data_IF_897081140709
#
_entry.id   IF_897081140709
#
_cell.length_a   1.000
_cell.length_b   1.000
_cell.length_c   1.000
_cell.angle_alpha   90.00
_cell.angle_beta   90.00
_cell.angle_gamma   90.00
#
_symmetry.space_group_name_H-M   'P 1'
#
loop_
_entity.id
_entity.type
_entity.pdbx_description
1 polymer ?
#
# COMPACT_ATOMS: atom_id res chain seq x y z
N UNK A 1 -32.96 -52.43 -16.13
CA UNK A 1 -33.77 -51.29 -15.77
C UNK A 1 -34.26 -51.71 -14.35
N UNK A 2 -33.64 -50.13 -13.67
CA UNK A 2 -33.75 -50.10 -12.32
C UNK A 2 -32.92 -50.50 -11.31
N UNK A 3 -31.75 -49.45 -10.84
CA UNK A 3 -31.95 -48.20 -10.65
C UNK A 3 -30.40 -47.23 -10.42
N UNK A 4 -30.05 -46.67 -11.17
CA UNK A 4 -28.26 -45.80 -11.21
C UNK A 4 -28.30 -44.65 -10.85
N UNK A 5 -29.46 -44.34 -9.44
CA UNK A 5 -29.65 -43.06 -8.65
C UNK A 5 -28.63 -42.62 -7.90
N UNK A 6 -27.57 -43.56 -6.72
CA UNK A 6 -27.17 -43.18 -5.62
C UNK A 6 -25.51 -42.92 -5.84
N UNK A 7 -24.94 -42.83 -6.68
CA UNK A 7 -23.76 -42.10 -6.87
C UNK A 7 -23.24 -41.00 -7.60
N UNK A 8 -24.62 -40.25 -7.68
CA UNK A 8 -23.83 -38.82 -8.30
C UNK A 8 -24.59 -37.34 -7.35
N UNK A 9 -24.40 -37.81 -5.76
CA UNK A 9 -24.71 -36.50 -5.00
C UNK A 9 -23.69 -35.99 -3.83
N UNK A 10 -22.25 -36.91 -4.03
CA UNK A 10 -21.37 -36.67 -2.46
C UNK A 10 -19.99 -35.84 -3.53
N UNK A 11 -20.33 -35.23 -4.95
CA UNK A 11 -18.93 -34.91 -5.74
C UNK A 11 -19.34 -33.13 -5.74
N UNK A 12 -20.34 -32.53 -5.32
CA UNK A 12 -20.38 -31.43 -5.59
C UNK A 12 -20.06 -30.36 -4.29
N UNK A 13 -19.80 -30.82 -3.24
CA UNK A 13 -19.21 -29.85 -1.81
C UNK A 13 -17.68 -29.86 -1.34
N UNK A 14 -16.57 -29.66 -2.75
CA UNK A 14 -15.93 -29.02 -2.70
C UNK A 14 -15.41 -27.99 -3.33
N UNK A 15 -16.33 -26.66 -2.87
CA UNK A 15 -16.20 -25.66 -3.95
C UNK A 15 -14.52 -25.02 -3.66
N UNK A 16 -13.55 -25.25 -4.11
CA UNK A 16 -12.20 -24.43 -3.93
C UNK A 16 -12.43 -23.14 -3.28
N UNK A 17 -12.26 -22.72 -2.11
CA UNK A 17 -12.18 -21.50 -1.44
C UNK A 17 -11.76 -20.65 -2.52
N UNK A 18 -11.94 -19.67 -3.18
CA UNK A 18 -10.89 -19.20 -4.18
C UNK A 18 -10.44 -18.20 -2.73
N UNK A 19 -8.75 -18.31 -3.28
CA UNK A 19 -8.04 -17.38 -2.52
C UNK A 19 -8.35 -15.94 -2.74
N UNK A 20 -9.46 -14.81 -1.98
CA UNK A 20 -9.62 -14.02 -2.53
C UNK A 20 -9.19 -13.01 -0.91
N UNK A 21 -8.05 -12.17 -1.30
CA UNK A 21 -7.53 -11.36 -0.41
C UNK A 21 -8.29 -10.48 0.66
N UNK A 22 -9.01 -10.78 1.16
CA UNK A 22 -9.94 -10.05 2.17
C UNK A 22 -11.54 -10.93 2.62
N UNK A 23 -12.04 -10.74 2.73
CA UNK A 23 -13.58 -10.79 3.03
C UNK A 23 -14.62 -10.11 2.00
N UNK A 24 -15.01 -11.72 1.42
CA UNK A 24 -15.98 -10.83 0.26
C UNK A 24 -17.41 -10.44 0.74
N UNK A 25 -17.79 -9.97 0.47
CA UNK A 25 -19.30 -9.18 0.87
C UNK A 25 -19.89 -10.54 0.41
N UNK A 26 -21.09 -11.15 1.07
CA UNK A 26 -22.23 -11.92 0.53
C UNK A 26 -23.88 -10.71 0.69
N UNK A 27 -24.06 -10.84 -0.48
CA UNK A 27 -25.36 -9.54 -0.02
C UNK A 27 -26.29 -11.02 -0.24
N UNK A 28 -27.01 -10.90 0.98
CA UNK A 28 -28.07 -11.92 0.79
C UNK A 28 -29.84 -12.02 0.33
N UNK A 29 -29.08 -11.60 -1.04
CA UNK A 29 -30.65 -10.90 -1.84
C UNK A 29 -30.03 -12.16 -2.82
N UNK A 30 -31.10 -12.71 -3.53
CA UNK A 30 -31.31 -13.56 -4.49
C UNK A 30 -31.22 -13.25 -5.97
N UNK A 31 -29.99 -13.84 -6.29
CA UNK A 31 -29.64 -13.93 -7.99
C UNK A 31 -29.99 -12.61 -9.04
N UNK A 32 -29.97 -11.74 -8.91
CA UNK A 32 -30.21 -10.50 -9.71
C UNK A 32 -29.15 -10.27 -10.70
N UNK A 33 -29.24 -11.18 -11.83
CA UNK A 33 -28.00 -11.25 -12.71
C UNK A 33 -27.05 -9.76 -13.05
N UNK A 34 -28.06 -8.59 -13.17
CA UNK A 34 -27.40 -7.47 -13.02
C UNK A 34 -26.62 -6.97 -12.12
N UNK A 35 -26.68 -7.70 -10.92
CA UNK A 35 -25.90 -7.14 -9.74
C UNK A 35 -24.79 -8.17 -9.45
N UNK A 36 -24.65 -9.14 -10.24
CA UNK A 36 -23.46 -9.62 -10.46
C UNK A 36 -22.59 -9.54 -11.61
N UNK A 37 -23.29 -8.84 -12.77
CA UNK A 37 -22.80 -8.51 -13.91
C UNK A 37 -21.89 -7.07 -13.46
N UNK A 38 -22.48 -6.19 -12.63
CA UNK A 38 -21.77 -5.16 -12.11
C UNK A 38 -20.44 -5.59 -10.86
N UNK A 39 -20.50 -6.47 -10.59
CA UNK A 39 -20.17 -7.05 -9.41
C UNK A 39 -18.49 -7.46 -9.95
N UNK A 40 -18.63 -8.23 -11.09
CA UNK A 40 -17.63 -9.13 -11.94
C UNK A 40 -16.78 -7.76 -12.84
N UNK A 41 -17.34 -6.38 -13.37
CA UNK A 41 -16.82 -5.79 -14.02
C UNK A 41 -15.44 -5.16 -13.18
N UNK A 42 -14.64 -4.89 -14.06
CA UNK A 42 -13.19 -4.23 -13.38
C UNK A 42 -13.41 -2.75 -13.22
N UNK A 43 -14.47 -2.28 -13.72
CA UNK A 43 -15.04 -0.92 -13.43
C UNK A 43 -16.52 -1.18 -12.91
N UNK A 44 -17.12 -0.63 -12.06
CA UNK A 44 -18.42 -0.85 -11.41
C UNK A 44 -19.53 0.53 -11.99
N UNK A 45 -19.81 0.25 -13.48
CA UNK A 45 -19.90 1.56 -14.07
C UNK A 45 -21.74 1.31 -14.28
N UNK A 46 -22.54 2.40 -14.00
CA UNK A 46 -23.94 2.28 -14.61
C UNK A 46 -23.99 1.89 -16.53
N UNK A 47 -24.88 1.20 -16.69
CA UNK A 47 -25.26 0.63 -18.18
C UNK A 47 -24.94 1.82 -18.34
N UNK A 48 -24.96 2.42 -19.76
CA UNK A 48 -24.98 3.51 -21.31
C UNK A 48 -26.57 3.97 -21.15
N UNK A 49 -26.63 4.65 -21.36
CA UNK A 49 -28.14 4.71 -21.92
C UNK A 49 -28.37 4.42 -23.57
N UNK A 50 -29.00 4.08 -23.38
CA UNK A 50 -29.46 3.56 -25.16
C UNK A 50 -29.15 4.78 -26.23
N UNK A 51 -29.96 6.00 -25.72
CA UNK A 51 -29.97 6.95 -26.57
C UNK A 51 -28.11 7.66 -26.91
N UNK A 52 -26.89 6.97 -26.11
CA UNK A 52 -25.93 7.67 -25.92
C UNK A 52 -24.67 6.39 -26.36
N UNK A 53 -25.58 5.64 -26.49
CA UNK A 53 -24.63 4.25 -27.46
C UNK A 53 -23.95 4.48 -28.32
N UNK A 54 -24.73 5.04 -29.57
CA UNK A 54 -23.78 5.62 -30.59
C UNK A 54 -23.11 6.85 -30.80
N UNK A 55 -22.96 7.59 -29.72
CA UNK A 55 -21.90 8.67 -29.48
C UNK A 55 -21.04 7.80 -28.72
N UNK A 56 -20.60 6.88 -27.97
CA UNK A 56 -19.96 6.23 -27.49
C UNK A 56 -18.33 6.59 -28.94
N UNK A 57 -17.57 7.00 -28.45
CA UNK A 57 -16.29 7.19 -29.11
C UNK A 57 -15.06 6.42 -28.33
N UNK A 58 -14.62 5.75 -28.85
CA UNK A 58 -13.11 4.78 -28.36
C UNK A 58 -12.03 5.54 -28.76
N UNK A 59 -11.05 6.07 -27.59
CA UNK A 59 -10.10 6.55 -27.87
C UNK A 59 -9.05 5.60 -27.94
N UNK A 60 -8.95 4.04 -28.04
CA UNK A 60 -8.10 2.83 -28.00
C UNK A 60 -7.72 3.36 -26.45
N UNK A 61 -6.07 2.02 -26.66
CA UNK A 61 -5.56 2.44 -25.16
C UNK A 61 -4.22 2.45 -25.28
N UNK A 62 -3.41 3.20 -24.54
CA UNK A 62 -2.02 3.41 -24.52
C UNK A 62 -1.21 2.49 -25.26
N UNK A 63 -0.30 3.05 -26.41
CA UNK A 63 0.62 1.51 -27.07
C UNK A 63 1.72 1.50 -26.20
N UNK A 64 2.21 0.66 -25.43
CA UNK A 64 3.88 0.63 -24.78
C UNK A 64 4.56 1.23 -25.02
N UNK A 65 4.67 1.96 -26.38
CA UNK A 65 5.66 2.24 -27.14
C UNK A 65 5.63 4.07 -26.22
N UNK A 66 4.62 4.43 -26.59
CA UNK A 66 4.04 6.01 -26.14
C UNK A 66 4.25 5.76 -24.50
N UNK A 67 3.76 5.09 -24.08
CA UNK A 67 3.44 4.94 -22.65
C UNK A 67 5.29 4.69 -22.09
N UNK A 68 6.04 4.46 -22.86
CA UNK A 68 7.28 4.41 -22.29
C UNK A 68 8.44 5.68 -22.43
N UNK A 69 8.05 6.47 -23.34
CA UNK A 69 7.65 8.05 -23.97
C UNK A 69 7.37 8.99 -22.38
N UNK A 70 5.87 8.43 -22.28
CA UNK A 70 5.82 9.35 -21.13
C UNK A 70 6.50 8.97 -19.46
N UNK A 71 6.67 7.80 -19.72
CA UNK A 71 7.46 6.75 -18.38
C UNK A 71 8.42 8.05 -18.72
N UNK A 72 9.67 8.09 -19.40
CA UNK A 72 10.73 8.53 -19.61
C UNK A 72 10.80 10.05 -19.59
N UNK A 73 10.17 10.69 -20.08
CA UNK A 73 9.76 12.14 -19.66
C UNK A 73 8.91 12.15 -17.98
N UNK A 74 8.74 11.74 -17.55
CA UNK A 74 8.34 11.84 -16.00
C UNK A 74 9.00 11.43 -14.99
N UNK A 75 10.13 10.87 -15.21
CA UNK A 75 11.20 10.41 -14.83
C UNK A 75 12.05 11.14 -15.07
N UNK A 76 12.34 12.28 -15.88
CA UNK A 76 13.60 12.92 -16.24
C UNK A 76 13.24 14.18 -15.81
N UNK A 77 11.58 14.88 -15.50
CA UNK A 77 11.21 15.84 -14.63
C UNK A 77 11.57 15.76 -13.43
N UNK A 78 11.86 14.42 -12.96
CA UNK A 78 11.90 14.08 -11.47
C UNK A 78 12.90 14.90 -11.31
N UNK A 79 14.12 13.94 -12.17
CA UNK A 79 15.64 13.89 -11.78
C UNK A 79 16.35 15.43 -12.28
N UNK A 80 15.79 16.11 -12.61
CA UNK A 80 15.94 17.41 -13.06
C UNK A 80 15.70 18.48 -12.00
N UNK A 81 14.20 18.44 -11.35
CA UNK A 81 14.01 18.63 -10.19
C UNK A 81 15.00 18.75 -8.89
N UNK A 82 15.03 17.40 -8.68
CA UNK A 82 16.08 17.19 -7.59
C UNK A 82 17.43 17.38 -7.84
N UNK A 83 17.84 17.46 -8.61
CA UNK A 83 19.62 17.70 -9.28
C UNK A 83 19.68 19.50 -8.88
N UNK A 84 18.82 20.17 -9.72
CA UNK A 84 19.10 21.37 -10.20
C UNK A 84 18.95 22.14 -8.93
N UNK A 85 18.08 21.85 -7.90
CA UNK A 85 18.40 21.60 -5.94
C UNK A 85 19.11 21.48 -5.71
N UNK A 86 20.55 20.70 -6.30
CA UNK A 86 21.75 20.13 -5.26
C UNK A 86 23.03 20.73 -5.66
N UNK A 87 22.42 21.66 -7.30
CA UNK A 87 23.71 21.99 -8.13
C UNK A 87 24.33 20.87 -8.52
N UNK A 88 24.11 19.48 -8.97
CA UNK A 88 24.31 18.67 -8.86
C UNK A 88 24.40 18.74 -11.11
N UNK A 89 25.38 17.89 -11.31
CA UNK A 89 25.21 17.28 -13.00
C UNK A 89 24.33 16.09 -13.20
N UNK A 90 23.64 16.95 -13.83
CA UNK A 90 22.66 15.87 -14.48
C UNK A 90 23.04 14.32 -15.14
N UNK A 91 23.92 14.74 -15.55
CA UNK A 91 25.24 13.54 -16.48
C UNK A 91 25.60 12.33 -15.51
N UNK A 92 26.15 12.45 -14.50
CA UNK A 92 26.82 11.65 -13.60
C UNK A 92 25.34 10.63 -13.10
N UNK A 93 24.11 10.69 -13.22
CA UNK A 93 22.91 9.80 -12.86
C UNK A 93 22.48 9.11 -13.83
N UNK A 94 22.80 9.49 -15.35
CA UNK A 94 22.04 9.01 -16.29
C UNK A 94 22.76 7.14 -16.56
N UNK A 95 23.03 6.65 -15.78
CA UNK A 95 22.71 5.01 -15.67
C UNK A 95 21.57 4.80 -14.95
N UNK A 96 21.53 5.44 -13.63
CA UNK A 96 20.72 5.12 -12.63
C UNK A 96 19.01 5.71 -13.20
N UNK A 97 19.04 6.97 -13.61
CA UNK A 97 17.75 7.25 -14.33
C UNK A 97 17.30 6.23 -15.13
N UNK A 98 18.42 5.71 -15.82
CA UNK A 98 18.01 4.68 -17.06
C UNK A 98 17.06 3.16 -16.51
N UNK A 99 18.15 2.74 -15.85
CA UNK A 99 17.76 1.65 -14.68
C UNK A 99 16.13 1.81 -14.15
N UNK A 100 16.01 3.10 -13.70
CA UNK A 100 15.11 3.48 -12.87
C UNK A 100 13.62 3.45 -13.88
N UNK A 101 13.80 4.08 -14.97
CA UNK A 101 12.94 3.74 -15.99
C UNK A 101 12.23 2.48 -16.74
N UNK A 102 13.15 1.96 -16.86
CA UNK A 102 13.47 0.50 -17.08
C UNK A 102 12.86 -0.33 -16.18
N UNK A 103 13.11 -0.22 -15.10
CA UNK A 103 12.56 -1.25 -13.59
C UNK A 103 10.83 -0.79 -13.94
N UNK A 104 10.66 1.09 -13.48
CA UNK A 104 8.95 1.35 -13.75
C UNK A 104 8.49 0.77 -15.06
N UNK A 105 8.49 0.34 -15.92
CA UNK A 105 8.45 -0.32 -17.47
C UNK A 105 8.17 -1.81 -17.11
N UNK A 106 8.81 -2.35 -16.99
CA UNK A 106 8.75 -3.94 -16.67
C UNK A 106 7.88 -4.23 -14.95
N UNK A 107 8.29 -2.86 -14.40
CA UNK A 107 6.78 -3.06 -13.08
C UNK A 107 5.55 -2.83 -13.47
N UNK A 108 5.05 -2.33 -14.91
CA UNK A 108 4.36 -2.16 -15.56
C UNK A 108 3.58 -3.52 -16.19
N UNK A 109 4.42 -3.74 -17.10
CA UNK A 109 4.91 -4.78 -17.85
C UNK A 109 4.41 -6.25 -16.70
N UNK A 110 5.09 -6.23 -16.02
CA UNK A 110 4.51 -7.25 -14.95
C UNK A 110 3.51 -7.31 -14.55
N UNK A 111 2.70 -6.27 -14.01
CA UNK A 111 1.57 -6.41 -13.64
C UNK A 111 0.49 -6.46 -14.83
N UNK A 112 0.32 -6.25 -15.83
CA UNK A 112 -0.26 -6.31 -16.60
C UNK A 112 -0.32 -7.85 -17.11
N UNK A 113 0.56 -8.53 -17.33
CA UNK A 113 1.15 -10.34 -17.69
C UNK A 113 0.68 -11.14 -16.51
N UNK A 114 0.58 -10.20 -15.09
CA UNK A 114 0.28 -11.28 -14.25
C UNK A 114 -1.13 -11.12 -14.23
N UNK A 115 -1.83 -10.65 -14.53
CA UNK A 115 -3.15 -10.26 -14.67
C UNK A 115 -3.51 -10.37 -16.31
N UNK A 116 -3.07 -10.90 -17.32
CA UNK A 116 -3.55 -11.69 -18.51
C UNK A 116 -2.93 -13.38 -18.87
N UNK A 117 -2.40 -13.69 -17.49
CA UNK A 117 -2.25 -15.16 -17.68
C UNK A 117 -3.64 -15.95 -17.05
N UNK A 118 -4.33 -16.77 -18.49
CA UNK A 118 -5.18 -17.36 -18.73
C UNK A 118 -5.64 -18.99 -18.32
N UNK A 119 -4.57 -18.50 -16.85
CA UNK A 119 -4.75 -19.94 -15.90
C UNK A 119 -5.19 -19.45 -14.42
N UNK A 120 -5.28 -18.04 -14.46
CA UNK A 120 -6.03 -17.22 -13.31
C UNK A 120 -7.24 -17.61 -13.34
N UNK A 121 -8.49 -18.39 -12.21
CA UNK A 121 -9.60 -18.48 -12.23
C UNK A 121 -10.43 -16.72 -11.08
N UNK A 122 -8.91 -15.61 -10.98
CA UNK A 122 -9.12 -14.83 -10.12
C UNK A 122 -9.27 -13.48 -11.26
N UNK A 123 -10.54 -13.11 -11.16
CA UNK A 123 -10.95 -11.85 -11.93
C UNK A 123 -10.92 -10.87 -11.15
N UNK A 124 -10.39 -10.84 -9.98
CA UNK A 124 -9.76 -9.14 -9.87
C UNK A 124 -8.04 -9.55 -9.72
N UNK A 125 -7.35 -10.67 -9.86
CA UNK A 125 -6.46 -10.07 -10.85
C UNK A 125 -6.39 -9.68 -12.10
N UNK A 126 -7.54 -10.28 -12.39
CA UNK A 126 -7.38 -9.27 -14.21
C UNK A 126 -7.92 -7.73 -13.60
N UNK A 127 -8.79 -7.52 -13.13
CA UNK A 127 -9.55 -6.42 -12.67
C UNK A 127 -8.22 -5.47 -11.68
N UNK A 128 -6.82 -5.90 -11.73
CA UNK A 128 -6.04 -5.27 -10.58
C UNK A 128 -4.99 -5.02 -11.99
N UNK A 129 -4.64 -5.55 -12.95
CA UNK A 129 -4.04 -5.71 -14.34
C UNK A 129 -4.68 -4.54 -15.08
N UNK A 130 -5.48 -4.61 -14.81
CA UNK A 130 -6.22 -2.94 -16.11
C UNK A 130 -6.29 -1.21 -15.21
N UNK A 131 -6.30 -1.81 -14.19
CA UNK A 131 -6.11 -0.48 -13.08
C UNK A 131 -4.44 0.37 -13.06
N UNK A 132 -3.47 -0.23 -13.16
CA UNK A 132 -2.22 0.29 -13.54
C UNK A 132 -2.12 1.29 -14.26
N UNK A 133 -1.71 2.57 -14.41
CA UNK A 133 -2.04 3.81 -14.94
C UNK A 133 -0.73 4.36 -14.75
N UNK A 134 -0.37 5.66 -15.47
CA UNK A 134 0.54 6.91 -15.50
C UNK A 134 0.58 7.37 -14.11
N UNK A 135 -0.42 7.19 -13.15
CA UNK A 135 -0.58 7.83 -11.71
C UNK A 135 0.47 6.92 -10.85
N UNK A 136 0.51 5.76 -11.00
CA UNK A 136 1.46 4.91 -9.97
C UNK A 136 2.65 5.49 -10.43
N UNK A 137 3.37 6.03 -11.64
CA UNK A 137 4.72 6.11 -11.80
C UNK A 137 4.41 7.83 -11.35
N UNK A 138 3.72 8.29 -10.94
CA UNK A 138 3.81 9.25 -10.34
C UNK A 138 3.64 9.24 -9.11
N UNK A 139 3.02 8.41 -8.26
CA UNK A 139 3.47 8.25 -6.88
C UNK A 139 4.58 7.39 -6.76
N UNK A 140 5.46 6.69 -8.15
CA UNK A 140 6.28 6.24 -7.35
C UNK A 140 7.37 6.73 -7.59
N UNK A 141 7.56 8.19 -8.08
CA UNK A 141 8.23 9.39 -8.67
C UNK A 141 8.52 10.52 -7.22
N UNK A 142 7.21 10.36 -6.61
CA UNK A 142 7.32 11.29 -5.52
C UNK A 142 7.49 10.54 -4.45
N UNK A 143 7.36 9.19 -3.93
CA UNK A 143 8.29 8.42 -2.65
C UNK A 143 9.69 8.78 -3.50
N UNK A 144 10.16 8.58 -4.29
CA UNK A 144 11.45 8.29 -4.53
C UNK A 144 12.03 9.46 -3.96
N UNK A 145 11.05 11.10 -4.66
CA UNK A 145 11.48 12.44 -4.42
C UNK A 145 11.63 12.48 -3.01
N UNK A 146 10.51 12.30 -2.50
CA UNK A 146 10.39 12.33 -0.94
C UNK A 146 11.74 11.62 -0.35
N UNK A 147 12.07 9.85 -0.62
CA UNK A 147 13.05 9.64 0.25
C UNK A 147 14.57 10.01 -0.30
N UNK A 148 14.68 10.72 -1.53
CA UNK A 148 15.81 11.40 -1.73
C UNK A 148 15.98 12.90 -0.99
N UNK A 149 15.44 13.97 -0.67
CA UNK A 149 15.43 15.09 -0.41
C UNK A 149 14.49 15.29 0.86
N UNK A 150 13.93 14.44 1.81
CA UNK A 150 13.40 14.27 3.17
C UNK A 150 14.56 14.10 4.20
N UNK A 151 14.69 14.63 5.16
CA UNK A 151 15.65 14.17 6.36
C UNK A 151 15.28 12.25 6.78
N UNK A 152 13.88 12.27 6.76
CA UNK A 152 13.43 10.90 7.73
C UNK A 152 13.68 10.09 6.13
N UNK A 153 13.49 10.40 4.91
CA UNK A 153 13.32 9.64 3.86
C UNK A 153 14.65 8.89 4.07
N UNK A 154 15.74 10.01 3.71
CA UNK A 154 17.09 9.74 4.26
C UNK A 154 17.99 9.03 5.35
N UNK A 155 17.22 8.85 6.24
CA UNK A 155 16.92 8.12 7.44
C UNK A 155 16.99 6.50 7.07
N UNK A 156 16.19 6.64 6.65
CA UNK A 156 15.28 4.76 6.05
C UNK A 156 16.63 4.66 5.30
N UNK A 157 17.31 5.12 3.98
CA UNK A 157 18.09 4.68 3.46
C UNK A 157 19.48 4.69 3.88
N UNK A 158 19.68 5.16 4.33
CA UNK A 158 21.61 5.36 5.07
C UNK A 158 21.31 4.39 6.06
N UNK A 159 22.86 4.03 6.01
CA UNK A 159 23.53 2.90 6.91
C UNK A 159 24.52 3.67 7.70
N UNK A 160 25.31 4.40 6.60
CA UNK A 160 26.52 4.86 7.05
C UNK A 160 26.26 6.42 7.29
N UNK A 161 27.10 7.45 7.74
CA UNK A 161 27.15 8.68 8.04
C UNK A 161 27.72 9.47 6.94
N UNK A 162 28.45 8.67 6.10
CA UNK A 162 28.48 9.12 4.42
C UNK A 162 28.12 7.95 3.84
N UNK A 163 27.33 8.44 2.86
CA UNK A 163 27.24 7.36 1.49
C UNK A 163 27.09 8.45 0.42
N UNK A 164 27.17 7.58 -0.75
CA UNK A 164 26.93 8.38 -1.84
C UNK A 164 26.01 8.44 -2.92
N UNK A 165 25.64 9.83 -3.36
CA UNK A 165 24.63 10.25 -3.51
C UNK A 165 23.91 8.95 -4.76
N UNK A 166 24.97 8.10 -5.24
CA UNK A 166 24.46 7.12 -6.29
C UNK A 166 23.76 6.25 -5.94
N UNK A 167 24.42 5.63 -4.57
CA UNK A 167 23.35 4.59 -3.35
C UNK A 167 22.51 4.48 -3.02
N UNK A 168 22.62 5.98 -2.44
CA UNK A 168 20.96 6.77 -2.26
C UNK A 168 20.05 6.78 -2.62
N UNK A 169 19.77 6.88 -4.07
CA UNK A 169 19.10 6.68 -5.41
C UNK A 169 19.02 5.63 -5.69
N UNK A 170 19.93 4.74 -5.78
CA UNK A 170 19.59 3.19 -6.03
C UNK A 170 18.51 2.63 -4.63
N UNK A 171 19.13 3.12 -3.62
CA UNK A 171 18.29 2.66 -2.29
C UNK A 171 16.70 3.39 -2.22
N UNK A 172 16.78 4.55 -2.90
CA UNK A 172 15.33 5.15 -2.68
C UNK A 172 14.38 4.30 -4.52
N UNK A 173 15.23 4.17 -5.18
CA UNK A 173 14.88 3.07 -6.42
C UNK A 173 14.08 1.87 -6.13
N UNK A 174 14.84 1.08 -5.17
CA UNK A 174 14.19 -0.41 -4.65
C UNK A 174 13.58 -0.15 -3.47
N UNK A 175 13.00 0.87 -2.85
CA UNK A 175 11.64 1.68 -1.69
C UNK A 175 10.65 2.02 -2.18
N UNK A 176 10.88 2.57 -3.81
CA UNK A 176 10.14 3.42 -4.10
C UNK A 176 9.07 2.17 -4.94
N UNK A 177 9.63 1.15 -5.75
CA UNK A 177 9.16 -0.08 -6.19
C UNK A 177 8.43 -0.74 -5.14
N UNK A 178 9.23 -1.11 -4.09
CA UNK A 178 8.46 -1.96 -3.11
C UNK A 178 7.40 -1.59 -2.61
N UNK A 179 7.56 -0.13 -2.31
CA UNK A 179 5.78 0.83 -1.92
C UNK A 179 4.76 0.59 -3.12
N UNK A 180 5.29 1.13 -4.15
CA UNK A 180 4.31 1.27 -5.11
C UNK A 180 3.86 -0.19 -6.30
N UNK A 181 4.49 -1.08 -6.08
CA UNK A 181 4.34 -2.20 -6.83
C UNK A 181 4.13 -3.23 -6.21
N UNK A 182 5.51 -3.62 -5.57
CA UNK A 182 5.62 -4.83 -4.81
C UNK A 182 4.87 -5.38 -3.49
N UNK A 183 4.01 -4.19 -3.21
CA UNK A 183 3.00 -4.33 -1.73
C UNK A 183 1.92 -4.83 -2.31
N UNK A 184 1.30 -4.39 -4.03
CA UNK A 184 -0.01 -4.75 -4.18
C UNK A 184 0.12 -6.35 -4.62
N UNK A 185 1.24 -7.25 -4.59
CA UNK A 185 1.41 -8.37 -4.99
C UNK A 185 1.49 -8.58 -3.66
N UNK A 186 0.08 -10.14 -3.72
CA UNK A 186 -0.17 -10.95 -2.58
C UNK A 186 0.89 -12.33 -2.30
N UNK A 187 1.03 -12.81 -3.49
CA UNK A 187 2.12 -13.96 -3.45
C UNK A 187 3.60 -13.23 -3.47
N UNK A 188 4.59 -14.28 -3.15
CA UNK A 188 5.81 -13.83 -3.15
C UNK A 188 6.72 -12.41 -3.64
N UNK A 189 6.56 -11.34 -2.79
CA UNK A 189 7.27 -10.15 -3.61
C UNK A 189 8.29 -10.40 -4.23
N UNK A 190 9.26 -10.98 -3.66
CA UNK A 190 11.11 -11.62 -4.09
C UNK A 190 10.45 -12.26 -5.86
N UNK A 191 9.30 -12.93 -5.93
CA UNK A 191 9.09 -13.40 -7.66
C UNK A 191 8.90 -11.94 -8.34
N UNK A 192 8.24 -10.37 -8.10
CA UNK A 192 8.18 -9.68 -8.31
C UNK A 192 9.66 -8.94 -8.72
N UNK A 193 10.24 -9.11 -8.12
CA UNK A 193 11.96 -8.42 -8.06
C UNK A 193 12.46 -9.57 -8.73
N UNK A 194 12.58 -10.61 -8.77
CA UNK A 194 13.08 -11.62 -9.94
C UNK A 194 13.07 -10.93 -11.36
N UNK A 195 11.67 -10.69 -11.40
CA UNK A 195 11.05 -10.34 -12.57
C UNK A 195 11.49 -9.19 -13.09
N UNK A 196 11.32 -8.32 -12.46
CA UNK A 196 12.30 -6.58 -12.54
C UNK A 196 13.66 -6.69 -12.56
N UNK A 197 14.54 -7.40 -11.79
CA UNK A 197 16.06 -7.45 -11.96
C UNK A 197 16.45 -8.33 -13.06
N UNK A 198 15.80 -9.52 -13.63
CA UNK A 198 16.32 -10.20 -14.21
C UNK A 198 16.54 -11.33 -13.80
N UNK A 199 16.46 -11.76 -12.98
CA UNK A 199 17.02 -12.81 -12.22
C UNK A 199 18.58 -12.44 -11.97
N UNK A 200 18.71 -11.42 -11.65
CA UNK A 200 20.65 -10.74 -11.15
C UNK A 200 20.14 -10.95 -9.64
N UNK A 201 20.63 -11.97 -9.04
CA UNK A 201 20.81 -12.35 -7.91
C UNK A 201 21.45 -11.43 -7.06
N UNK A 202 22.32 -10.78 -7.70
CA UNK A 202 23.21 -9.51 -6.55
C UNK A 202 22.34 -7.97 -6.24
N UNK A 203 21.24 -8.20 -7.05
CA UNK A 203 20.70 -6.65 -7.35
C UNK A 203 19.17 -7.32 -5.82
N UNK A 204 18.83 -8.23 -6.25
CA UNK A 204 17.38 -8.53 -5.65
C UNK A 204 18.22 -8.94 -3.87
N UNK A 205 19.34 -9.15 -4.23
CA UNK A 205 20.10 -9.30 -2.43
C UNK A 205 20.13 -8.13 -1.97
N UNK A 206 20.89 -7.17 -3.34
CA UNK A 206 20.66 -5.63 -1.95
C UNK A 206 18.97 -4.74 -2.52
N UNK A 207 18.69 -5.42 -2.92
CA UNK A 207 17.17 -4.47 -2.92
C UNK A 207 16.22 -5.14 -1.48
N UNK A 208 16.50 -6.65 -1.39
CA UNK A 208 15.99 -7.48 -0.29
C UNK A 208 16.72 -6.68 1.27
N UNK A 209 17.71 -6.93 1.56
CA UNK A 209 18.66 -5.95 2.63
C UNK A 209 18.20 -4.47 2.69
N UNK A 210 17.96 -3.50 1.65
CA UNK A 210 17.43 -2.50 1.62
C UNK A 210 16.00 -2.35 2.29
N UNK A 211 14.95 -2.72 1.42
CA UNK A 211 13.96 -3.30 2.18
C UNK A 211 13.59 -3.53 4.01
N UNK A 212 14.75 -4.78 4.28
CA UNK A 212 14.65 -5.16 5.35
C UNK A 212 15.15 -4.62 6.22
N UNK A 213 16.58 -3.72 6.01
CA UNK A 213 16.77 -2.77 6.96
C UNK A 213 16.31 -1.65 7.14
N UNK A 214 15.60 -0.85 5.90
CA UNK A 214 14.83 0.13 6.28
C UNK A 214 13.49 -0.21 7.12
N UNK A 215 12.69 -1.09 7.36
CA UNK A 215 11.93 -1.86 7.90
C UNK A 215 12.52 -1.77 9.19
N UNK A 216 13.42 -2.57 9.52
CA UNK A 216 14.15 -2.56 10.43
C UNK A 216 14.75 -1.35 11.60
N UNK A 217 14.85 -0.93 10.75
CA UNK A 217 15.54 0.83 10.81
C UNK A 217 14.18 1.32 11.83
N UNK A 218 12.94 1.69 10.79
CA UNK A 218 12.15 2.52 11.45
C UNK A 218 11.52 1.59 12.82
N UNK A 219 11.21 0.42 12.52
CA UNK A 219 10.49 -0.27 13.77
C UNK A 219 11.23 -0.03 15.23
N UNK A 220 12.41 0.20 14.97
CA UNK A 220 13.57 0.13 16.22
C UNK A 220 13.86 1.53 16.74
N UNK A 221 13.33 2.54 15.51
CA UNK A 221 13.17 4.24 16.12
C UNK A 221 11.59 4.62 16.64
N UNK A 222 10.76 3.71 16.48
CA UNK A 222 9.18 4.18 17.11
C UNK A 222 9.57 3.83 18.79
N UNK A 223 9.32 4.40 19.09
CA UNK A 223 8.88 4.88 20.85
C UNK A 223 8.01 4.29 20.61
N UNK A 224 7.74 2.99 21.05
CA UNK A 224 6.49 2.31 21.41
C UNK A 224 7.02 0.75 21.74
N UNK A 225 6.12 0.51 23.13
CA UNK A 225 6.18 -0.17 23.80
C UNK A 225 5.73 -1.59 23.44
N UNK A 226 6.41 -2.21 22.83
CA UNK A 226 6.52 -3.91 21.62
C UNK A 226 6.06 -4.62 23.05
N UNK A 227 6.96 -4.81 23.96
CA UNK A 227 7.26 -5.66 24.89
C UNK A 227 6.04 -5.73 25.91
N UNK A 228 5.60 -4.69 26.78
CA UNK A 228 4.50 -4.58 27.37
C UNK A 228 2.85 -5.04 26.64
N UNK A 229 3.29 -4.65 25.61
CA UNK A 229 1.54 -4.67 24.81
C UNK A 229 1.59 -6.29 23.97
N UNK A 230 2.86 -6.52 24.29
CA UNK A 230 2.54 -8.03 23.75
C UNK A 230 2.81 -8.59 22.03
N UNK A 231 3.40 -7.38 21.25
CA UNK A 231 3.23 -7.46 20.11
C UNK A 231 4.19 -8.12 19.49
N UNK A 232 4.05 -9.16 18.51
CA UNK A 232 5.19 -9.33 17.76
C UNK A 232 5.63 -8.46 16.46
N UNK A 233 6.85 -7.79 16.57
CA UNK A 233 8.01 -7.21 15.04
C UNK A 233 7.92 -8.31 13.81
N UNK A 234 6.81 -9.14 13.54
CA UNK A 234 6.68 -9.76 12.55
C UNK A 234 6.67 -8.93 11.46
N UNK A 235 6.99 -9.62 10.23
CA UNK A 235 7.67 -8.95 9.03
C UNK A 235 6.34 -8.63 8.50
N UNK A 236 4.89 -8.93 8.38
CA UNK A 236 3.22 -7.78 8.24
C UNK A 236 3.14 -6.64 9.09
N UNK A 237 3.73 -6.64 10.26
CA UNK A 237 3.47 -5.75 11.39
C UNK A 237 5.03 -4.48 10.99
N UNK A 238 6.13 -5.22 9.87
CA UNK A 238 7.26 -4.08 10.24
C UNK A 238 6.47 -3.57 8.54
N UNK A 239 6.28 -4.25 7.70
CA UNK A 239 6.00 -4.12 6.62
C UNK A 239 4.87 -2.89 6.25
N UNK A 240 3.85 -2.98 7.14
CA UNK A 240 2.67 -2.35 7.65
C UNK A 240 2.85 -0.65 7.97
N UNK A 241 3.74 -0.13 9.00
CA UNK A 241 4.40 0.01 9.84
C UNK A 241 4.99 0.94 8.30
N UNK A 242 5.98 0.55 7.51
CA UNK A 242 6.89 1.14 6.76
C UNK A 242 6.03 1.24 5.71
N UNK A 243 5.14 1.05 4.80
CA UNK A 243 4.16 1.92 4.54
C UNK A 243 2.97 2.91 4.68
N UNK A 244 2.58 2.82 6.19
CA UNK A 244 2.09 3.93 6.73
C UNK A 244 2.90 4.91 6.97
N UNK A 245 3.90 5.20 7.29
CA UNK A 245 4.97 5.76 7.37
C UNK A 245 5.26 6.73 6.56
N UNK A 246 5.83 5.78 5.11
CA UNK A 246 6.16 6.58 3.69
C UNK A 246 5.20 7.37 3.00
N UNK A 247 3.83 6.77 3.00
CA UNK A 247 3.05 6.99 2.46
C UNK A 247 1.83 8.66 2.68
N UNK A 248 1.93 8.09 4.22
CA UNK A 248 1.39 9.28 5.10
C UNK A 248 2.25 10.71 5.07
N UNK A 249 3.82 10.65 4.65
CA UNK A 249 4.37 11.49 4.52
C UNK A 249 4.94 12.21 3.17
N UNK A 250 4.85 10.61 2.48
CA UNK A 250 4.55 11.57 0.91
C UNK A 250 3.38 11.67 0.11
N UNK A 251 2.33 12.12 1.01
CA UNK A 251 1.39 12.90 0.77
C UNK A 251 0.45 11.64 -0.23
N UNK A 252 0.77 10.51 0.04
CA UNK A 252 -0.19 9.25 -1.03
C UNK A 252 -0.94 8.53 0.11
N UNK A 253 -2.21 8.33 -0.24
CA UNK A 253 -3.59 7.71 0.23
C UNK A 253 -3.15 6.29 0.21
N UNK A 254 -3.21 5.34 1.29
CA UNK A 254 -2.84 3.99 1.37
C UNK A 254 -4.51 3.68 1.87
N UNK A 255 -4.31 2.11 1.17
CA UNK A 255 -5.61 1.03 1.17
C UNK A 255 -4.55 -0.05 1.93
N UNK A 256 -5.21 -0.46 3.37
CA UNK A 256 -4.62 -1.88 4.08
C UNK A 256 -6.13 -2.69 3.82
N UNK A 257 -6.12 -3.70 2.89
CA UNK A 257 -7.00 -4.14 2.49
C UNK A 257 -5.95 -6.27 3.49
N UNK A 258 -7.38 -6.64 3.60
CA UNK A 258 -6.81 -8.44 3.85
C UNK A 258 -7.67 -8.92 5.69
N UNK A 259 -7.61 -9.97 5.29
CA UNK A 259 -7.96 -10.69 6.15
C UNK A 259 -8.09 -10.08 7.57
N UNK A 260 -8.96 -10.46 8.84
CA UNK A 260 -8.47 -9.75 9.88
C UNK A 260 -7.40 -10.67 10.73
N UNK A 261 -6.38 -10.41 11.51
CA UNK A 261 -5.45 -10.93 12.27
C UNK A 261 -4.10 -10.03 11.44
N UNK A 262 -3.79 -9.61 10.42
CA UNK A 262 -2.79 -8.97 9.60
C UNK A 262 -2.00 -7.78 10.09
N UNK A 263 -2.40 -7.80 11.10
CA UNK A 263 -1.29 -6.62 11.85
C UNK A 263 -1.65 -5.39 11.39
N UNK A 264 -3.25 -5.08 10.33
CA UNK A 264 -3.72 -3.56 9.86
C UNK A 264 -3.77 -2.59 11.35
N UNK A 265 -4.60 -3.34 12.08
CA UNK A 265 -5.60 -1.44 12.94
C UNK A 265 -4.00 -1.30 14.06
N UNK A 266 -3.52 -3.05 14.19
CA UNK A 266 -2.32 -2.50 15.39
C UNK A 266 -0.69 -1.55 14.85
N UNK A 267 -0.55 -1.59 13.04
CA UNK A 267 0.19 -0.88 12.58
C UNK A 267 -0.17 0.27 12.56
N UNK A 268 -1.29 0.76 12.14
CA UNK A 268 -1.75 2.38 12.43
C UNK A 268 -1.76 2.56 14.04
N UNK A 269 -2.32 1.83 14.93
CA UNK A 269 -2.03 2.16 16.55
C UNK A 269 -0.38 2.36 16.86
N UNK A 270 0.80 1.46 15.86
CA UNK A 270 2.20 2.11 16.65
C UNK A 270 2.29 3.05 16.25
N UNK A 271 2.32 3.68 14.41
CA UNK A 271 2.80 4.29 14.13
C UNK A 271 2.31 5.88 14.35
N UNK A 272 0.94 5.90 14.91
CA UNK A 272 -0.22 6.80 15.54
C UNK A 272 0.59 7.36 16.68
N UNK A 273 0.40 6.39 17.54
CA UNK A 273 1.11 6.07 19.20
C UNK A 273 2.93 7.01 19.42
N UNK A 274 3.75 5.95 18.06
CA UNK A 274 5.16 6.34 18.08
C UNK A 274 5.19 8.02 17.53
N UNK A 275 4.37 8.66 17.16
CA UNK A 275 4.26 10.27 16.31
C UNK A 275 3.48 10.88 16.56
N UNK A 276 2.41 10.58 17.76
CA UNK A 276 1.58 11.64 18.68
C UNK A 276 2.36 12.71 19.58
N UNK A 277 2.07 13.93 19.74
CA UNK A 277 2.79 14.51 20.94
C UNK A 277 2.64 14.03 22.56
N UNK A 278 3.47 14.68 22.79
CA UNK A 278 4.50 15.59 23.10
C UNK A 278 6.04 15.31 22.23
N UNK A 279 6.10 15.89 21.22
CA UNK A 279 7.16 15.80 20.36
C UNK A 279 8.59 16.08 21.24
N UNK A 280 8.35 16.62 22.27
CA UNK A 280 9.61 17.37 23.41
C UNK A 280 10.20 15.55 24.08
N UNK A 281 9.11 14.72 24.30
CA UNK A 281 9.92 13.49 25.26
C UNK A 281 10.25 12.59 23.48
N UNK A 282 10.01 12.28 22.59
CA UNK A 282 10.82 11.86 20.96
C UNK A 282 11.82 12.48 20.40
N UNK A 283 12.83 11.56 20.93
CA UNK A 283 14.07 11.38 20.71
C UNK A 283 14.42 11.41 18.90
N UNK A 284 13.46 9.95 18.02
CA UNK A 284 13.68 9.81 16.97
C UNK A 284 12.94 10.97 16.18
N UNK A 285 11.60 11.98 16.41
CA UNK A 285 11.06 12.81 15.71
C UNK A 285 12.00 14.08 15.48
N UNK A 286 12.38 14.26 16.50
CA UNK A 286 13.42 15.36 16.74
C UNK A 286 14.90 15.30 16.07
N UNK A 287 15.10 14.21 15.50
CA UNK A 287 16.99 13.74 15.02
C UNK A 287 16.43 13.93 13.50
N UNK A 288 15.23 13.56 12.86
CA UNK A 288 14.74 13.73 11.72
C UNK A 288 14.05 14.75 11.17
N UNK A 289 13.23 15.75 12.13
CA UNK A 289 12.85 16.94 11.94
C UNK A 289 11.28 16.26 11.21
N UNK A 290 10.58 15.11 12.46
CA UNK A 290 9.48 14.82 11.69
C UNK A 290 8.12 15.94 11.91
N UNK A 291 7.13 16.04 11.33
CA UNK A 291 6.23 16.98 11.60
C UNK A 291 5.04 15.86 12.55
N UNK A 292 4.43 16.18 13.38
CA UNK A 292 3.81 15.26 14.53
C UNK A 292 2.63 15.46 14.03
N UNK A 293 2.11 14.17 13.82
CA UNK A 293 0.84 13.45 13.32
C UNK A 293 -0.44 14.33 14.09
N UNK A 294 -1.42 14.37 13.70
CA UNK A 294 -2.36 14.91 13.49
C UNK A 294 -3.81 14.12 13.34
N UNK A 295 -4.16 12.87 14.40
CA UNK A 295 -5.21 11.81 13.61
C UNK A 295 -6.46 12.00 13.89
N UNK A 296 -7.47 11.57 12.90
CA UNK A 296 -9.06 11.98 13.06
C UNK A 296 -9.52 10.77 12.33
N UNK A 297 -10.28 9.78 13.26
CA UNK A 297 -10.74 8.38 13.03
C UNK A 297 -12.07 8.24 12.90
N UNK A 298 -12.57 8.02 11.61
CA UNK A 298 -13.50 7.94 11.39
C UNK A 298 -13.79 6.16 10.86
N UNK A 299 -14.56 5.87 11.72
CA UNK A 299 -15.03 3.97 11.54
C UNK A 299 -16.40 4.04 10.69
N UNK A 300 -16.44 3.27 9.65
CA UNK A 300 -17.07 3.13 8.31
C UNK A 300 -18.25 1.49 8.76
N UNK A 301 -19.32 2.44 8.30
CA UNK A 301 -20.24 0.83 8.31
C UNK A 301 -21.27 1.57 6.93
N UNK A 302 -22.56 0.68 6.89
CA UNK A 302 -23.29 0.36 5.33
C UNK A 302 -24.15 1.38 5.97
N UNK A 303 -24.15 2.71 6.40
CA UNK A 303 -25.05 3.93 7.32
C UNK A 303 -23.84 5.17 7.24
N UNK A 304 -22.65 4.88 6.74
CA UNK A 304 -21.83 6.12 6.93
C UNK A 304 -22.36 7.11 5.55
N UNK A 305 -22.74 7.93 6.11
CA UNK A 305 -22.79 9.22 5.07
C UNK A 305 -21.62 10.31 4.62
N UNK A 306 -21.97 10.25 3.37
CA UNK A 306 -20.89 11.17 2.56
C UNK A 306 -20.60 12.76 3.77
N UNK A 307 -21.47 13.41 4.50
CA UNK A 307 -21.55 14.30 5.55
C UNK A 307 -20.47 13.82 6.21
N UNK A 308 -20.34 12.70 6.56
CA UNK A 308 -19.35 11.83 7.82
C UNK A 308 -18.47 11.93 7.26
N UNK A 309 -17.66 11.27 5.83
CA UNK A 309 -16.56 12.16 5.38
C UNK A 309 -15.95 12.99 5.38
N UNK A 310 -16.80 14.05 4.90
CA UNK A 310 -16.68 15.60 4.51
C UNK A 310 -16.03 16.01 6.24
N UNK A 311 -16.63 15.80 6.96
CA UNK A 311 -16.76 15.79 8.54
C UNK A 311 -15.27 15.62 9.35
N UNK A 312 -14.81 14.63 8.94
CA UNK A 312 -13.31 13.75 9.73
C UNK A 312 -12.75 14.74 8.57
N UNK A 313 -12.84 14.76 7.60
CA UNK A 313 -11.49 16.17 6.68
C UNK A 313 -11.57 17.21 7.39
N UNK A 314 -12.52 17.65 7.65
CA UNK A 314 -12.62 19.44 8.25
C UNK A 314 -12.43 19.32 9.21
N UNK A 315 -12.29 17.91 9.96
CA UNK A 315 -11.85 18.04 11.72
C UNK A 315 -10.36 17.42 11.65
N UNK A 316 -9.80 16.94 10.84
CA UNK A 316 -8.40 17.10 10.79
C UNK A 316 -7.50 18.39 9.93
N UNK A 317 -8.41 18.52 8.76
CA UNK A 317 -7.36 20.23 8.65
C UNK A 317 -7.73 21.12 9.83
N UNK A 318 -8.56 21.37 10.36
CA UNK A 318 -8.73 22.43 11.89
C UNK A 318 -8.06 21.63 12.99
N UNK A 319 -7.68 20.38 12.89
CA UNK A 319 -6.57 19.84 14.47
C UNK A 319 -5.20 20.60 14.15
N UNK A 320 -5.05 20.50 12.13
CA UNK A 320 -3.71 20.75 12.19
C UNK A 320 -3.17 22.11 11.95
N UNK A 321 -1.83 22.35 13.06
CA UNK A 321 -0.91 23.14 12.61
C UNK A 321 -0.18 23.43 11.53
N UNK A 322 0.73 24.47 11.72
CA UNK A 322 1.90 24.41 10.98
C UNK A 322 2.77 23.45 10.44
N UNK A 323 3.51 22.89 12.00
CA UNK A 323 4.18 21.59 12.01
C UNK A 323 3.83 20.60 12.36
N UNK A 324 2.37 20.30 12.26
CA UNK A 324 1.47 19.24 12.15
C UNK A 324 0.99 18.10 10.87
N UNK A 325 0.74 17.13 10.72
CA UNK A 325 0.72 16.06 9.45
C UNK A 325 -0.65 15.95 9.66
N UNK A 326 -1.88 16.04 9.04
CA UNK A 326 -3.44 15.77 9.48
C UNK A 326 -3.38 14.18 8.66
N UNK A 327 -4.09 13.58 9.36
CA UNK A 327 -3.81 12.15 9.20
C UNK A 327 -5.29 11.78 9.36
N UNK A 328 -6.39 11.49 8.12
CA UNK A 328 -7.57 10.66 8.09
C UNK A 328 -7.52 9.14 8.09
N UNK A 329 -7.65 8.50 9.27
CA UNK A 329 -7.61 6.93 9.67
C UNK A 329 -9.28 6.83 9.29
N UNK A 330 -9.40 5.51 8.09
CA UNK A 330 -11.23 4.89 7.12
C UNK A 330 -10.58 3.86 7.72
N UNK A 331 -11.37 3.53 9.33
CA UNK A 331 -11.58 2.23 9.70
C UNK A 331 -12.82 1.17 8.71
N UNK A 332 -12.64 0.03 8.28
CA UNK A 332 -13.73 -0.74 7.63
C UNK A 332 -14.05 -0.02 6.29
N UNK A 333 -13.19 0.72 5.63
CA UNK A 333 -13.72 1.94 4.74
C UNK A 333 -14.41 0.76 3.93
N UNK A 334 -14.24 -0.26 3.57
CA UNK A 334 -15.22 -0.87 2.29
C UNK A 334 -16.68 -1.46 2.74
N UNK A 335 -17.20 -1.31 4.25
CA UNK A 335 -18.52 -1.54 4.32
C UNK A 335 -19.00 0.24 4.05
N UNK A 336 -18.63 1.03 3.89
CA UNK A 336 -18.95 2.22 3.33
C UNK A 336 -19.32 2.41 2.01
N UNK A 337 -19.02 1.45 1.20
CA UNK A 337 -19.46 1.23 -0.28
C UNK A 337 -21.07 0.90 -0.56
N UNK A 338 -21.28 -0.16 0.86
CA UNK A 338 -22.75 -0.52 1.03
C UNK A 338 -23.69 0.65 0.99
N UNK A 339 -23.56 2.13 1.53
CA UNK A 339 -24.00 2.84 1.94
C UNK A 339 -24.82 3.64 0.71
N UNK A 340 -26.11 3.65 0.87
CA UNK A 340 -26.70 4.33 -0.28
C UNK A 340 -26.37 6.16 -0.47
N UNK A 341 -25.72 6.77 0.77
CA UNK A 341 -25.45 7.89 0.38
C UNK A 341 -24.34 7.95 -0.34
N UNK A 342 -23.62 6.95 -0.75
CA UNK A 342 -21.94 6.92 -1.99
C UNK A 342 -21.01 7.47 -1.22
N UNK A 343 -20.49 7.44 0.55
CA UNK A 343 -19.71 8.48 0.81
C UNK A 343 -18.47 8.11 0.32
N UNK A 344 -17.84 7.34 -0.55
CA UNK A 344 -16.42 7.16 -1.16
C UNK A 344 -16.69 8.05 -2.33
N UNK A 345 -17.61 8.85 -2.87
CA UNK A 345 -18.01 9.88 -3.82
C UNK A 345 -16.99 10.77 -2.98
N UNK A 346 -17.29 11.57 -1.73
CA UNK A 346 -16.91 12.62 -1.52
C UNK A 346 -15.57 12.33 -0.88
N UNK A 347 -15.39 10.46 -0.75
CA UNK A 347 -13.66 10.46 -0.72
C UNK A 347 -12.53 10.75 -1.82
N UNK A 348 -13.25 10.23 -2.68
CA UNK A 348 -12.80 10.46 -4.34
C UNK A 348 -12.23 12.40 -4.29
N UNK A 349 -13.33 13.39 -4.09
CA UNK A 349 -13.45 14.60 -4.47
C UNK A 349 -12.35 15.10 -3.43
N UNK A 350 -11.89 14.76 -1.96
CA UNK A 350 -10.69 14.90 -1.45
C UNK A 350 -9.74 14.74 -1.69
N UNK A 351 -9.40 13.57 -2.11
CA UNK A 351 -8.52 12.89 -2.80
C UNK A 351 -7.76 13.54 -4.40
N UNK A 352 -8.79 13.58 -5.10
CA UNK A 352 -8.49 14.07 -6.44
C UNK A 352 -8.24 15.51 -5.80
N UNK A 353 -8.72 16.34 -4.95
CA UNK A 353 -8.26 18.16 -4.85
C UNK A 353 -6.80 17.92 -3.92
N UNK A 354 -6.48 16.83 -2.93
CA UNK A 354 -4.85 16.76 -3.06
C UNK A 354 -3.99 16.67 -3.81
N UNK A 355 -4.06 15.60 -4.55
CA UNK A 355 -3.39 15.32 -6.10
C UNK A 355 -3.24 16.65 -6.58
N UNK A 356 -4.20 17.90 -7.31
CA UNK A 356 -4.31 18.63 -7.69
C UNK A 356 -3.37 19.56 -7.63
N UNK A 357 -3.38 19.93 -6.17
CA UNK A 357 -2.98 20.97 -5.45
C UNK A 357 -1.43 20.56 -5.32
N UNK A 358 -0.65 19.40 -4.92
CA UNK A 358 0.26 18.56 -4.73
C UNK A 358 0.64 19.40 -6.81
N UNK A 359 0.28 18.56 -7.46
CA UNK A 359 0.61 18.72 -8.89
C UNK A 359 0.91 20.00 -9.22
N UNK A 360 -0.20 20.94 -9.00
CA UNK A 360 0.07 22.76 -9.40
C UNK A 360 1.67 23.14 -8.98
N UNK A 361 2.09 22.62 -7.00
CA UNK A 361 2.68 23.09 -6.95
C UNK A 361 4.63 22.53 -6.81
N UNK A 362 4.61 21.37 -7.55
CA UNK A 362 5.32 20.65 -8.18
C UNK A 362 5.80 21.27 -9.20
N UNK A 363 4.97 21.94 -10.08
CA UNK A 363 5.76 22.72 -11.11
C UNK A 363 6.16 24.12 -10.94
N UNK A 364 6.32 24.99 -9.53
CA UNK A 364 6.45 25.61 -8.89
C UNK A 364 8.17 25.44 -8.37
N UNK A 365 8.43 23.97 -8.86
CA UNK A 365 9.87 23.65 -8.08
C UNK A 365 9.82 23.82 -6.73
N UNK A 366 8.92 23.53 -5.59
CA UNK A 366 8.64 23.74 -4.20
C UNK A 366 8.95 22.64 -3.58
N UNK A 367 9.62 21.87 -2.53
CA UNK A 367 10.11 20.95 -2.19
C UNK A 367 8.38 20.71 -1.02
N UNK A 368 8.27 18.81 -1.22
CA UNK A 368 6.82 18.60 -0.83
C UNK A 368 6.49 18.85 0.46
N UNK A 369 7.79 18.74 1.47
CA UNK A 369 7.74 19.77 3.10
C UNK A 369 6.47 20.93 2.83
N UNK A 370 7.56 22.10 1.91
CA UNK A 370 6.82 23.39 1.73
C UNK A 370 5.43 23.61 1.16
N UNK A 371 4.83 22.05 0.41
CA UNK A 371 3.41 22.25 0.09
C UNK A 371 2.79 21.81 1.73
N UNK A 372 3.18 20.88 2.35
CA UNK A 372 2.28 20.22 3.31
C UNK A 372 1.94 21.52 4.39
N UNK A 373 2.94 22.41 4.61
CA UNK A 373 3.21 23.92 5.27
C UNK A 373 2.21 24.69 4.84
N UNK A 374 1.95 24.80 3.69
CA UNK A 374 1.25 25.92 3.25
C UNK A 374 -0.11 25.77 3.39
N UNK A 375 -0.34 24.73 3.00
CA UNK A 375 -1.88 24.18 2.33
C UNK A 375 -2.50 23.28 3.63
N UNK A 376 -1.83 22.75 4.95
CA UNK A 376 -2.72 21.71 5.76
C UNK A 376 -3.37 20.56 5.06
N UNK A 377 -2.21 19.94 3.97
CA UNK A 377 -2.39 18.80 3.58
C UNK A 377 -2.99 17.57 4.44
N UNK A 378 -4.54 16.76 4.39
CA UNK A 378 -4.51 16.15 5.21
C UNK A 378 -3.95 14.42 4.29
N UNK A 379 -3.27 13.50 4.70
CA UNK A 379 -2.78 12.13 4.59
C UNK A 379 -4.23 11.42 4.85
N UNK A 380 -4.65 10.14 4.31
CA UNK A 380 -5.18 9.59 4.50
C UNK A 380 -4.68 7.63 4.64
N UNK A 381 -4.89 7.07 5.41
CA UNK A 381 -4.67 6.00 5.83
C UNK A 381 -6.13 5.21 5.83
N UNK A 382 -6.45 4.67 4.67
CA UNK A 382 -7.90 2.94 4.95
C UNK A 382 -7.46 1.98 5.33
N UNK A 383 -7.94 1.31 5.68
CA UNK A 383 -8.09 -0.15 6.48
C UNK A 383 -9.53 -0.81 6.04
N UNK A 384 -9.62 -2.18 5.43
CA UNK A 384 -10.63 -3.10 5.96
C UNK A 384 -10.28 -4.45 5.57
N UNK A 385 -11.25 -5.05 6.37
CA UNK A 385 -11.06 -6.35 6.19
C UNK A 385 -11.54 -6.78 5.26
N UNK A 386 -12.78 -6.48 4.40
CA UNK A 386 -13.46 -6.79 3.17
C UNK A 386 -12.71 -5.74 2.16
N UNK A 387 -13.37 -6.52 0.46
CA UNK A 387 -12.29 -6.10 -0.71
C UNK A 387 -13.29 -4.92 -1.07
N UNK A 388 -12.29 -4.18 -1.58
CA UNK A 388 -13.17 -2.85 -1.81
C UNK A 388 -13.01 -2.89 -3.30
N UNK A 389 -14.09 -2.42 -4.30
CA UNK A 389 -13.92 -1.84 -5.04
C UNK A 389 -12.51 -1.04 -5.96
N UNK A 390 -11.46 -1.64 -7.31
CA UNK A 390 -10.70 -1.68 -7.48
C UNK A 390 -10.68 -0.21 -8.15
N UNK A 391 -11.83 0.85 -8.63
CA UNK A 391 -12.28 1.91 -8.65
C UNK A 391 -11.59 3.13 -7.61
N UNK A 392 -12.23 2.55 -6.76
CA UNK A 392 -11.99 3.18 -5.44
C UNK A 392 -10.54 3.21 -4.60
N UNK A 393 -9.89 2.53 -4.94
CA UNK A 393 -8.55 2.08 -4.72
C UNK A 393 -7.27 2.73 -5.54
N UNK A 394 -7.67 2.79 -6.70
CA UNK A 394 -6.92 3.47 -7.88
C UNK A 394 -6.24 5.10 -7.73
N UNK A 395 -6.87 5.23 -6.78
CA UNK A 395 -6.19 6.94 -5.86
C UNK A 395 -5.37 6.98 -4.65
N UNK A 396 -5.42 5.63 -4.50
CA UNK A 396 -4.03 5.10 -3.87
C UNK A 396 -3.17 4.28 -4.30
N UNK A 397 -2.15 3.81 -3.03
CA UNK A 397 -1.50 2.73 -2.89
C UNK A 397 -2.40 2.07 -2.10
N UNK A 398 -2.40 0.35 -2.73
CA UNK A 398 -3.06 -0.85 -2.49
C UNK A 398 -2.17 -1.51 -1.52
N UNK A 399 -2.24 -1.82 -0.01
CA UNK A 399 -1.56 -2.99 0.33
C UNK A 399 -2.32 -4.12 0.84
N UNK A 400 -2.16 -5.50 -0.04
CA UNK A 400 -2.78 -6.74 0.00
C UNK A 400 -1.96 -7.61 0.70
N UNK A 401 -3.07 -8.03 2.20
CA UNK A 401 -2.84 -8.92 3.01
C UNK A 401 -3.36 -10.28 2.90
N UNK A 402 -2.64 -11.38 2.25
CA UNK A 402 -2.99 -12.73 2.66
C UNK A 402 -3.69 -13.42 4.04
N UNK A 403 -4.03 -14.26 4.57
CA UNK A 403 -4.11 -14.95 6.19
C UNK A 403 -2.67 -15.30 6.06
N UNK A 404 -1.98 -15.22 7.66
CA UNK A 404 -0.50 -15.40 7.33
C UNK A 404 -0.07 -16.99 7.72
N UNK A 405 0.70 -17.56 7.17
CA UNK A 405 1.03 -19.21 7.65
C UNK A 405 2.13 -19.08 8.42
N UNK A 406 2.99 -18.10 8.88
CA UNK A 406 3.81 -17.42 10.10
C UNK A 406 3.80 -17.09 11.48
N UNK A 407 2.26 -18.35 11.64
CA UNK A 407 1.85 -18.07 13.05
C UNK A 407 3.02 -18.45 13.89
N UNK A 408 3.73 -19.46 13.92
CA UNK A 408 4.78 -19.80 14.89
C UNK A 408 5.88 -18.98 15.21
N UNK A 409 6.52 -18.18 13.76
CA UNK A 409 7.09 -17.25 14.55
C UNK A 409 6.66 -15.98 14.77
N UNK A 410 5.52 -15.58 14.78
CA UNK A 410 4.64 -14.56 15.43
C UNK A 410 4.59 -14.58 16.98
N UNK A 411 4.24 -16.29 17.23
CA UNK A 411 3.68 -16.88 18.32
C UNK A 411 5.45 -16.63 19.53
N UNK A 412 6.39 -17.19 18.70
CA UNK A 412 7.60 -17.52 18.88
C UNK A 412 8.38 -15.55 19.57
N UNK A 413 7.89 -14.74 19.04
CA UNK A 413 8.27 -13.22 19.08
C UNK A 413 7.57 -13.07 20.11
N UNK A 414 5.89 -13.33 20.76
CA UNK A 414 5.53 -12.97 21.63
C UNK A 414 5.74 -13.41 22.66
N UNK A 415 6.31 -14.51 22.76
CA UNK A 415 6.50 -15.32 24.21
C UNK A 415 8.00 -14.83 24.26
N UNK A 416 9.40 -14.63 23.47
CA UNK A 416 10.37 -14.00 23.66
C UNK A 416 10.33 -13.04 24.62
N UNK A 417 9.36 -12.26 23.76
CA UNK A 417 9.37 -10.69 24.82
C UNK A 417 8.82 -10.85 26.56
N UNK A 418 8.72 -11.56 26.69
CA UNK A 418 8.25 -11.93 27.67
C UNK A 418 9.49 -12.66 29.46
N UNK A 419 10.66 -13.24 28.57
CA UNK A 419 10.61 -14.15 29.70
C UNK A 419 12.55 -14.33 29.38
N UNK A 420 13.38 -13.16 30.33
CA UNK A 420 14.51 -13.99 30.43
C UNK A 420 14.93 -14.91 31.30
N UNK A 421 14.23 -15.74 31.60
CA UNK A 421 14.55 -17.02 32.87
C UNK A 421 13.72 -18.13 31.72
N UNK A 422 13.20 -18.47 30.31
CA UNK A 422 12.39 -19.36 30.42
C UNK A 422 12.63 -19.46 28.24
N UNK A 423 13.82 -19.31 28.06
CA UNK A 423 14.34 -19.35 26.80
C UNK A 423 14.97 -20.63 25.94
N UNK A 424 14.81 -21.70 26.88
CA UNK A 424 15.08 -23.18 26.41
C UNK A 424 13.50 -24.22 26.98
N UNK A 425 12.68 -23.53 27.02
CA UNK A 425 11.63 -24.71 27.01
C UNK A 425 10.96 -24.34 26.26
N UNK A 426 10.48 -22.82 26.27
CA UNK A 426 9.27 -22.20 24.85
C UNK A 426 9.57 -23.18 23.59
N UNK A 427 10.85 -23.35 23.17
CA UNK A 427 10.81 -23.89 21.65
C UNK A 427 10.46 -25.32 21.61
N UNK A 428 10.55 -26.19 22.59
CA UNK A 428 9.82 -27.71 22.87
C UNK A 428 8.78 -27.41 23.09
N UNK A 429 8.00 -26.59 23.62
CA UNK A 429 6.44 -26.68 23.97
C UNK A 429 5.58 -26.49 22.94
N UNK A 430 6.53 -25.30 22.25
CA UNK A 430 6.00 -24.96 20.78
C UNK A 430 5.98 -26.02 19.70
N UNK A 431 7.06 -27.02 19.52
CA UNK A 431 7.15 -27.84 18.85
C UNK A 431 6.16 -29.16 19.27
N UNK A 432 6.09 -29.53 20.70
CA UNK A 432 5.15 -30.16 20.81
C UNK A 432 3.24 -29.52 20.42
N UNK A 433 2.97 -28.31 20.50
CA UNK A 433 1.73 -27.56 20.48
C UNK A 433 1.12 -28.06 18.92
N UNK A 434 2.81 -27.46 18.23
CA UNK A 434 2.25 -27.47 16.83
C UNK A 434 2.26 -29.00 16.37
N UNK A 435 3.17 -29.90 16.44
CA UNK A 435 2.41 -31.45 16.16
C UNK A 435 1.41 -31.60 16.44
N UNK A 436 0.88 -31.12 17.48
CA UNK A 436 -0.87 -31.71 17.69
C UNK A 436 -1.65 -30.76 17.28
N UNK A 437 -1.57 -30.09 16.53
CA UNK A 437 -2.37 -29.34 15.87
C UNK A 437 -2.26 -29.77 14.18
N UNK A 438 -1.38 -30.21 13.69
CA UNK A 438 -0.97 -30.47 12.16
C UNK A 438 -1.74 -31.81 12.13
N UNK A 439 -1.10 -32.74 13.55
CA UNK A 439 -2.02 -33.81 14.23
C UNK A 439 -3.66 -34.22 13.72
N UNK A 440 -4.52 -32.92 14.00
CA UNK A 440 -5.87 -32.90 13.92
C UNK A 440 -6.16 -32.52 12.52
N UNK A 441 -5.49 -31.53 11.61
CA UNK A 441 -5.77 -31.13 10.68
C UNK A 441 -5.53 -32.19 9.34
#
# INVERSE_FOLDING_TARGET
>A
MKDQNNENQNNKDQNKEEEVCGLLFDYGDKKNKEQEEIRNAVYRVHKIPNSLENSVLSFESLKSTQEKVYISKMVDNTFYSILNNNDKKFRDYQTIRSSFEEYISKSHSYIRKDGDSNQTNDDFKRNLAALISLRDVSRTLRVFQWLVESKAGRFLLSEKEEEREEEIFQKAIYLSLFVCYASRQTTNKDQYFEAIFERNDNLLGNCQNVIENSQEKLIESLEYDFSKKMIAKNIPLKENCLLIFVCVYAQIPLFIIGKPGTSKSISVEVIMESLKPPYEANNFAKKIELRTFRESFLQCSPITTTQGIEDVFKIAKSKTKENDLGVVILDEVALAELSPDLPLKALHSQLEESEKEISRINQDNKKIQDIIKENGGVSVVAISNWVLDPSNTNRGILLRRESTTQLGTTAQQILCTKTVGMNSMIPEIFASYLSKIYEKL
#
